data_IF_103166788245
#
_entry.id   IF_103166788245
#
_cell.length_a   1.000
_cell.length_b   1.000
_cell.length_c   1.000
_cell.angle_alpha   90.00
_cell.angle_beta   90.00
_cell.angle_gamma   90.00
#
_symmetry.space_group_name_H-M   'P 1'
#
loop_
_entity.id
_entity.type
_entity.pdbx_description
1 polymer ?
#
# COMPACT_ATOMS: atom_id res chain seq x y z
N UNK A 1 8.79 7.09 -27.46
CA UNK A 1 8.49 6.09 -25.81
C UNK A 1 7.41 5.46 -26.06
N UNK A 2 7.52 4.77 -25.21
CA UNK A 2 5.41 3.73 -25.33
C UNK A 2 4.55 4.90 -24.67
N UNK A 3 3.37 4.82 -24.88
CA UNK A 3 1.86 5.73 -24.22
C UNK A 3 2.04 5.87 -22.76
N UNK A 4 1.62 6.71 -22.32
CA UNK A 4 1.79 6.40 -20.14
C UNK A 4 0.33 5.05 -19.92
N UNK A 5 0.42 4.60 -19.46
CA UNK A 5 -0.82 3.92 -18.98
C UNK A 5 -2.02 4.85 -18.26
N UNK A 6 -2.96 4.60 -18.53
CA UNK A 6 -4.57 4.83 -18.25
C UNK A 6 -4.31 4.56 -17.07
N UNK A 7 -6.08 5.57 -16.31
CA UNK A 7 -6.20 5.11 -15.25
C UNK A 7 -7.12 4.27 -15.05
N UNK A 8 -7.92 3.64 -16.05
CA UNK A 8 -8.55 2.14 -16.13
C UNK A 8 -7.87 1.22 -16.72
N UNK A 9 -6.32 1.00 -17.68
CA UNK A 9 -5.53 0.05 -18.02
C UNK A 9 -4.73 -0.34 -17.05
N UNK A 10 -5.04 0.39 -15.90
CA UNK A 10 -3.83 0.33 -14.78
C UNK A 10 -4.47 -0.91 -13.75
N UNK A 11 -5.83 -0.28 -13.45
CA UNK A 11 -6.89 -1.48 -12.90
C UNK A 11 -6.74 -3.04 -13.33
N UNK A 12 -6.59 -2.35 -15.03
CA UNK A 12 -7.20 -4.05 -15.64
C UNK A 12 -5.63 -4.67 -15.49
N UNK A 13 -4.55 -3.95 -15.55
CA UNK A 13 -2.86 -4.72 -15.28
C UNK A 13 -2.78 -5.42 -14.04
N UNK A 14 -3.12 -4.46 -13.32
CA UNK A 14 -3.65 -4.84 -11.76
C UNK A 14 -4.03 -6.54 -11.40
N UNK A 15 -5.22 -6.49 -11.69
CA UNK A 15 -6.00 -7.73 -12.02
C UNK A 15 -5.36 -8.80 -13.03
N UNK A 16 -4.81 -8.51 -13.93
CA UNK A 16 -4.29 -9.57 -14.86
C UNK A 16 -2.52 -9.84 -14.42
N UNK A 17 -2.36 -9.33 -13.61
CA UNK A 17 -0.59 -9.44 -12.99
C UNK A 17 -0.69 -10.06 -11.62
N UNK A 18 -2.15 -10.51 -11.24
CA UNK A 18 -2.47 -10.55 -9.85
C UNK A 18 -0.83 -11.53 -8.89
N UNK A 19 -0.47 -12.71 -9.67
CA UNK A 19 0.23 -13.51 -9.02
C UNK A 19 1.80 -13.15 -9.63
N UNK A 20 2.09 -11.95 -10.27
CA UNK A 20 3.02 -11.92 -11.42
C UNK A 20 4.00 -10.64 -10.68
N UNK A 21 4.84 -11.58 -10.18
CA UNK A 21 6.27 -10.95 -9.48
C UNK A 21 7.23 -10.88 -10.41
N UNK A 22 7.34 -10.70 -11.64
CA UNK A 22 8.49 -10.97 -12.62
C UNK A 22 8.29 -9.95 -13.61
N UNK A 23 9.22 -9.43 -14.36
CA UNK A 23 9.34 -8.02 -15.22
C UNK A 23 9.47 -6.76 -14.44
N UNK A 24 8.76 -5.75 -15.26
CA UNK A 24 8.95 -4.34 -14.53
C UNK A 24 7.49 -3.33 -14.94
N UNK A 25 7.10 -2.59 -13.76
CA UNK A 25 5.76 -1.96 -14.10
C UNK A 25 6.32 -0.45 -13.79
N UNK A 26 5.16 0.21 -14.80
CA UNK A 26 5.28 2.32 -15.02
C UNK A 26 5.09 2.40 -14.26
N UNK A 27 6.09 3.61 -13.23
CA UNK A 27 5.60 4.42 -12.56
C UNK A 27 3.87 5.06 -12.50
N UNK A 28 3.20 4.93 -14.11
CA UNK A 28 1.60 5.64 -14.21
C UNK A 28 1.07 4.45 -13.82
N UNK A 29 1.27 3.23 -14.00
CA UNK A 29 0.60 1.69 -13.29
C UNK A 29 0.49 2.11 -11.90
N UNK A 30 1.71 2.05 -11.11
CA UNK A 30 1.72 2.14 -9.35
C UNK A 30 0.37 3.27 -9.27
N UNK A 31 0.77 4.80 -9.69
CA UNK A 31 -0.01 5.54 -8.83
C UNK A 31 -1.42 5.75 -9.40
N UNK A 32 -1.67 5.04 -10.63
CA UNK A 32 -3.19 5.01 -10.74
C UNK A 32 -3.64 4.03 -9.83
N UNK A 33 -2.78 2.73 -9.74
CA UNK A 33 -3.44 1.82 -8.53
C UNK A 33 -3.65 2.14 -7.28
N UNK A 34 -2.46 3.08 -6.85
CA UNK A 34 -2.84 3.87 -5.99
C UNK A 34 -3.97 4.90 -5.29
N UNK A 35 -4.74 5.45 -6.50
CA UNK A 35 -5.79 6.18 -6.64
C UNK A 35 -7.23 5.26 -6.29
N UNK A 36 -6.63 4.34 -6.99
CA UNK A 36 -8.07 3.25 -7.31
C UNK A 36 -8.05 2.50 -5.46
N UNK A 37 -7.13 2.79 -4.67
CA UNK A 37 -7.34 1.95 -3.54
C UNK A 37 -7.62 3.00 -2.87
N UNK A 38 -7.51 4.39 -3.09
CA UNK A 38 -7.79 5.41 -2.13
C UNK A 38 -9.32 5.52 -2.55
N UNK A 39 -10.47 5.66 -3.81
CA UNK A 39 -11.50 5.29 -4.04
C UNK A 39 -12.21 4.05 -3.46
N UNK A 40 -11.83 3.10 -3.23
CA UNK A 40 -12.35 2.06 -2.47
C UNK A 40 -12.37 2.35 -1.16
N UNK A 41 -11.12 2.91 -0.75
CA UNK A 41 -11.23 2.70 0.96
C UNK A 41 -11.96 3.99 1.70
N UNK A 42 -12.33 4.86 1.11
CA UNK A 42 -13.15 6.55 1.04
C UNK A 42 -14.54 6.22 1.73
N UNK A 43 -15.08 4.97 1.26
CA UNK A 43 -16.62 5.05 1.77
C UNK A 43 -15.91 4.05 2.96
N UNK A 44 -15.54 3.48 3.08
CA UNK A 44 -15.05 2.64 4.68
C UNK A 44 -14.99 3.71 5.56
N UNK A 45 -14.09 4.53 5.40
CA UNK A 45 -13.57 5.59 6.21
C UNK A 45 -14.92 6.79 6.43
N UNK A 46 -15.64 7.40 5.92
CA UNK A 46 -16.77 7.81 6.00
C UNK A 46 -17.48 7.05 6.91
N UNK A 47 -17.98 5.55 6.48
CA UNK A 47 -18.93 4.86 7.43
C UNK A 47 -17.94 4.44 8.79
N UNK A 48 -16.99 4.43 9.10
CA UNK A 48 -16.12 4.42 10.04
C UNK A 48 -16.23 5.90 10.99
N UNK A 49 -16.02 7.10 10.33
CA UNK A 49 -15.79 8.49 10.99
C UNK A 49 -17.54 8.85 11.44
N UNK A 50 -18.89 8.86 10.05
CA UNK A 50 -19.88 8.89 10.92
C UNK A 50 -20.09 7.54 11.96
N UNK A 51 -19.66 6.39 12.17
CA UNK A 51 -20.27 5.50 13.12
C UNK A 51 -19.70 6.26 14.80
N UNK A 52 -18.13 6.83 14.87
CA UNK A 52 -17.22 6.87 15.53
C UNK A 52 -18.29 7.94 16.08
N UNK A 53 -19.01 9.32 15.32
CA UNK A 53 -19.96 10.25 15.99
C UNK A 53 -20.85 10.33 16.86
N UNK A 54 -21.15 8.93 15.94
CA UNK A 54 -22.94 8.47 16.57
C UNK A 54 -22.72 7.57 18.03
N UNK A 55 -21.43 6.71 17.71
CA UNK A 55 -21.02 6.18 19.17
C UNK A 55 -21.06 7.44 20.48
N UNK A 56 -20.14 8.49 20.16
CA UNK A 56 -20.38 9.71 21.03
C UNK A 56 -20.93 10.54 21.19
N UNK A 57 -22.43 10.97 20.32
CA UNK A 57 -23.65 11.64 20.80
C UNK A 57 -24.21 10.58 21.63
N UNK A 58 -24.23 9.33 21.11
CA UNK A 58 -25.46 8.25 22.10
C UNK A 58 -25.08 8.30 23.45
N UNK A 59 -23.56 8.04 23.92
CA UNK A 59 -23.12 7.73 25.26
C UNK A 59 -23.10 9.41 25.52
N UNK A 60 -22.65 10.47 24.94
CA UNK A 60 -23.24 11.78 26.05
C UNK A 60 -25.00 11.77 26.21
N UNK A 61 -25.64 11.01 24.85
CA UNK A 61 -27.11 11.81 25.24
C UNK A 61 -27.99 10.18 26.69
N UNK A 62 -27.05 9.54 26.88
CA UNK A 62 -27.62 8.21 27.33
C UNK A 62 -28.63 7.78 26.37
N UNK A 63 -28.49 7.38 24.92
CA UNK A 63 -28.91 6.53 23.80
C UNK A 63 -28.84 5.30 23.49
N UNK A 64 -29.18 4.49 24.73
CA UNK A 64 -28.26 3.10 24.16
C UNK A 64 -28.00 2.52 22.40
N UNK A 65 -29.47 2.48 21.92
CA UNK A 65 -30.13 2.21 20.46
C UNK A 65 -28.56 2.92 19.73
N UNK A 66 -28.98 3.99 19.92
CA UNK A 66 -27.54 4.88 19.26
C UNK A 66 -26.25 4.56 18.92
N UNK A 67 -25.56 4.04 20.44
CA UNK A 67 -24.91 3.34 20.52
C UNK A 67 -24.34 1.60 20.00
N UNK A 68 -25.49 1.20 19.93
CA UNK A 68 -25.23 0.25 19.07
C UNK A 68 -25.05 0.12 17.77
N UNK A 69 -26.17 0.69 17.23
CA UNK A 69 -25.87 1.44 15.44
C UNK A 69 -24.40 1.81 15.43
N UNK A 70 -24.11 2.63 16.26
CA UNK A 70 -22.24 3.22 16.07
C UNK A 70 -21.22 2.26 16.02
N UNK A 71 -21.78 1.49 17.03
CA UNK A 71 -20.60 -0.09 17.04
C UNK A 71 -21.04 -0.94 15.85
N UNK A 72 -21.91 -1.11 15.79
CA UNK A 72 -22.26 -2.04 14.46
C UNK A 72 -21.41 -1.44 13.00
N UNK A 73 -21.89 0.04 12.89
CA UNK A 73 -21.27 1.02 11.84
C UNK A 73 -19.77 0.96 11.85
N UNK A 74 -19.00 0.58 12.54
CA UNK A 74 -17.54 -0.12 13.06
C UNK A 74 -16.96 -0.80 12.79
N UNK A 75 -18.25 -1.80 13.13
CA UNK A 75 -17.64 -3.55 12.74
C UNK A 75 -17.79 -3.31 11.73
N UNK A 76 -18.46 -2.91 10.88
CA UNK A 76 -18.98 -3.02 9.29
C UNK A 76 -17.78 -2.75 8.26
N UNK A 77 -17.49 -1.59 8.66
CA UNK A 77 -16.00 -0.16 7.95
C UNK A 77 -15.29 -1.53 8.10
N UNK A 78 -14.60 -2.07 9.53
CA UNK A 78 -13.62 -2.75 9.80
C UNK A 78 -13.53 -3.97 8.74
N UNK A 79 -14.16 -4.80 8.92
CA UNK A 79 -14.53 -5.73 8.33
C UNK A 79 -14.91 -5.75 6.42
N UNK A 80 -15.32 -4.53 6.04
CA UNK A 80 -15.20 -4.39 4.55
C UNK A 80 -13.49 -4.16 4.48
N UNK A 81 -12.71 -3.35 5.37
CA UNK A 81 -11.30 -3.22 5.46
C UNK A 81 -10.53 -4.33 5.17
N UNK A 82 -10.69 -5.20 5.88
CA UNK A 82 -9.80 -6.26 6.58
C UNK A 82 -10.36 -6.85 5.26
N UNK A 83 -11.59 -7.64 4.96
CA UNK A 83 -12.15 -8.38 3.08
C UNK A 83 -10.81 -7.63 2.10
N UNK A 84 -11.38 -6.33 2.14
CA UNK A 84 -10.50 -5.53 0.95
C UNK A 84 -9.31 -6.09 0.95
N UNK A 85 -8.14 -5.58 2.48
CA UNK A 85 -6.79 -6.20 2.34
C UNK A 85 -6.68 -7.49 2.12
N UNK A 86 -7.01 -8.46 2.14
CA UNK A 86 -6.61 -9.57 1.98
C UNK A 86 -7.17 -10.33 0.74
N UNK A 87 -8.06 -9.09 -0.33
CA UNK A 87 -7.76 -9.81 -1.44
C UNK A 87 -7.03 -8.78 -2.37
N UNK A 88 -6.22 -7.88 -1.99
CA UNK A 88 -5.55 -7.22 -2.66
C UNK A 88 -3.73 -6.99 -2.17
N UNK A 89 -3.67 -7.94 -1.20
CA UNK A 89 -2.34 -7.94 -0.41
C UNK A 89 -1.41 -8.57 -1.39
N UNK A 90 -1.84 -9.63 -2.48
CA UNK A 90 -1.07 -10.27 -3.30
C UNK A 90 -0.91 -9.05 -4.23
N UNK A 91 -1.60 -9.32 -4.95
CA UNK A 91 -1.76 -7.97 -6.39
C UNK A 91 -0.86 -6.77 -6.32
N UNK A 92 -1.39 -6.12 -4.84
CA UNK A 92 -0.19 -5.10 -4.53
C UNK A 92 1.01 -5.53 -4.25
N UNK A 93 1.52 -6.31 -3.83
CA UNK A 93 2.78 -7.02 -3.46
C UNK A 93 3.40 -7.25 -5.16
N UNK A 94 2.48 -7.72 -5.88
CA UNK A 94 3.31 -8.15 -7.09
C UNK A 94 3.85 -7.05 -7.52
N UNK A 95 2.62 -5.81 -8.05
CA UNK A 95 3.23 -4.25 -8.73
C UNK A 95 4.25 -3.56 -7.83
N UNK A 96 4.45 -3.84 -6.28
CA UNK A 96 5.11 -3.04 -6.04
C UNK A 96 6.40 -3.88 -6.32
N UNK A 97 6.73 -5.03 -6.14
CA UNK A 97 8.34 -5.97 -6.70
C UNK A 97 7.76 -5.43 -7.44
N UNK A 98 7.21 -5.41 -8.92
CA UNK A 98 7.33 -4.86 -10.58
C UNK A 98 8.05 -3.46 -10.70
N UNK A 99 7.88 -2.80 -9.53
CA UNK A 99 8.18 -1.68 -9.64
C UNK A 99 9.58 -1.06 -9.17
N UNK A 100 9.55 -1.85 -7.93
CA UNK A 100 10.94 -2.17 -7.61
C UNK A 100 12.16 -2.64 -8.91
N UNK A 101 11.95 -3.79 -9.33
CA UNK A 101 12.68 -3.81 -10.29
C UNK A 101 12.31 -3.36 -11.68
N UNK A 102 11.74 -2.04 -11.70
CA UNK A 102 11.70 -1.27 -12.46
C UNK A 102 12.80 -0.16 -12.48
N UNK A 103 13.64 0.06 -11.16
CA UNK A 103 14.51 0.90 -10.89
C UNK A 103 16.22 -0.16 -10.74
N UNK A 104 15.99 -1.15 -10.62
CA UNK A 104 16.66 -2.34 -10.81
C UNK A 104 17.11 -3.06 -9.07
N UNK A 105 16.39 -2.77 -8.74
CA UNK A 105 16.38 -3.11 -7.28
C UNK A 105 15.40 -4.92 -6.81
N UNK A 106 16.04 -5.01 -5.56
CA UNK A 106 15.48 -6.40 -5.58
C UNK A 106 14.26 -6.28 -4.81
N UNK A 107 13.57 -7.66 -4.79
CA UNK A 107 12.23 -7.89 -4.17
C UNK A 107 12.28 -7.85 -2.47
N UNK A 108 13.15 -7.67 -2.22
CA UNK A 108 13.49 -7.63 -0.60
C UNK A 108 12.62 -6.57 0.28
N UNK A 109 12.34 -5.61 -0.09
CA UNK A 109 12.18 -4.29 0.61
C UNK A 109 10.37 -4.23 0.44
N UNK A 110 9.96 -4.61 -0.58
CA UNK A 110 8.30 -4.49 -0.76
C UNK A 110 7.86 -5.77 0.25
N UNK A 111 8.90 -7.38 -0.20
CA UNK A 111 8.56 -8.31 0.75
C UNK A 111 8.59 -7.77 2.46
N UNK A 112 9.57 -7.17 2.82
CA UNK A 112 9.96 -6.82 4.07
C UNK A 112 8.44 -6.28 4.71
N UNK A 113 8.15 -5.31 4.00
CA UNK A 113 7.54 -4.22 4.53
C UNK A 113 6.00 -4.74 4.70
N UNK A 114 5.33 -6.03 3.47
CA UNK A 114 4.27 -6.58 3.71
C UNK A 114 4.18 -7.43 5.18
N UNK A 115 5.37 -8.05 5.03
CA UNK A 115 5.91 -8.69 6.47
C UNK A 115 5.86 -8.42 7.89
N UNK A 116 6.79 -7.02 8.00
CA UNK A 116 6.69 -6.15 8.84
C UNK A 116 4.72 -5.97 9.39
N UNK A 117 4.19 -4.97 8.36
CA UNK A 117 2.88 -4.90 8.43
C UNK A 117 2.23 -6.03 9.40
N UNK A 118 2.15 -7.23 8.44
CA UNK A 118 0.99 -8.69 9.13
C UNK A 118 1.91 -8.54 10.44
N UNK A 119 2.91 -8.04 10.77
CA UNK A 119 3.63 -8.89 12.24
C UNK A 119 3.24 -7.95 12.95
N UNK A 120 3.14 -6.50 12.82
CA UNK A 120 2.74 -5.45 13.39
C UNK A 120 1.24 -5.14 13.88
N UNK A 121 0.17 -5.58 13.07
CA UNK A 121 -0.93 -5.71 13.26
C UNK A 121 -0.96 -7.15 14.41
N UNK A 122 -0.95 -7.93 13.85
CA UNK A 122 -1.18 -9.42 14.74
C UNK A 122 -0.60 -9.51 16.62
N UNK A 123 0.72 -8.21 16.23
CA UNK A 123 0.92 -8.03 17.72
C UNK A 123 0.68 -6.96 18.69
N UNK A 124 0.02 -5.80 17.75
CA UNK A 124 -0.96 -4.96 18.50
C UNK A 124 -2.06 -5.36 18.67
N UNK A 125 -2.98 -6.24 18.16
CA UNK A 125 -3.88 -6.96 18.88
C UNK A 125 -3.52 -8.11 20.11
N UNK A 126 -2.74 -8.91 20.05
CA UNK A 126 -2.18 -9.38 21.00
C UNK A 126 -1.86 -8.62 22.18
N UNK A 127 -0.79 -7.87 21.76
CA UNK A 127 -1.31 -6.60 23.06
C UNK A 127 -2.38 -5.96 23.62
N UNK A 128 -3.34 -5.59 22.89
CA UNK A 128 -4.47 -4.74 23.79
C UNK A 128 -5.16 -6.10 24.08
N UNK A 129 -5.24 -7.02 23.82
CA UNK A 129 -5.74 -8.28 25.17
C UNK A 129 -5.28 -8.72 26.02
N UNK A 130 -4.00 -8.27 26.01
CA UNK A 130 -2.80 -8.83 27.19
C UNK A 130 -2.70 -7.34 28.45
N UNK A 131 -2.74 -6.43 27.72
CA UNK A 131 -2.40 -4.97 28.56
C UNK A 131 -3.32 -3.72 28.14
N UNK A 132 -4.79 -3.62 28.15
CA UNK A 132 -5.48 -3.06 27.75
C UNK A 132 -5.44 -1.83 28.42
N UNK A 133 -4.72 -1.14 29.41
CA UNK A 133 -4.74 -0.37 30.36
C UNK A 133 -3.20 0.77 29.71
N UNK A 134 -2.50 -0.35 29.09
CA UNK A 134 -1.07 0.08 28.98
C UNK A 134 -0.15 0.26 29.87
N UNK A 135 -0.33 -0.59 30.43
CA UNK A 135 0.43 -0.10 31.84
C UNK A 135 2.28 -0.65 31.56
N UNK A 136 2.39 -1.06 30.57
CA UNK A 136 3.78 -2.18 30.06
C UNK A 136 5.06 -0.48 29.19
N UNK A 137 4.53 0.85 30.13
CA UNK A 137 5.43 1.65 29.34
C UNK A 137 7.08 1.77 28.78
N UNK A 138 7.89 0.91 28.79
CA UNK A 138 8.73 0.08 28.04
C UNK A 138 8.92 -0.38 26.85
N UNK A 139 7.35 -1.31 26.61
CA UNK A 139 7.27 -2.33 25.74
C UNK A 139 6.11 -0.92 24.40
N UNK A 140 5.74 -0.55 24.93
CA UNK A 140 5.26 1.45 24.15
C UNK A 140 6.19 1.99 23.17
N UNK A 141 6.90 2.18 24.68
CA UNK A 141 8.58 2.91 24.09
C UNK A 141 8.90 2.15 23.06
N UNK A 142 8.93 0.96 23.08
CA UNK A 142 10.05 0.28 21.66
C UNK A 142 8.74 -0.63 20.81
N UNK A 143 7.68 -0.33 20.83
CA UNK A 143 6.75 -0.35 19.88
C UNK A 143 6.68 1.19 19.17
N UNK A 144 6.86 1.94 19.80
CA UNK A 144 6.75 3.58 18.89
C UNK A 144 8.30 3.60 17.86
N UNK A 145 9.11 2.99 18.35
CA UNK A 145 10.58 3.18 18.10
C UNK A 145 10.59 2.18 16.29
N UNK A 146 10.31 1.32 16.83
CA UNK A 146 9.96 0.14 16.02
C UNK A 146 8.85 0.71 14.98
N UNK A 147 7.98 1.59 14.89
CA UNK A 147 6.53 1.67 14.24
C UNK A 147 7.45 2.86 13.26
N UNK A 148 8.46 3.90 13.85
CA UNK A 148 9.24 4.77 13.51
C UNK A 148 10.46 4.14 12.23
N UNK A 149 10.70 3.35 12.62
CA UNK A 149 11.69 2.25 11.39
C UNK A 149 11.02 2.33 10.73
N UNK A 150 9.74 0.96 10.55
CA UNK A 150 9.50 0.76 9.28
C UNK A 150 8.85 2.05 8.95
N UNK A 151 8.12 3.34 9.15
CA UNK A 151 8.00 4.32 8.65
C UNK A 151 9.10 4.87 7.62
N UNK A 152 10.30 4.89 8.13
CA UNK A 152 11.26 4.95 7.74
C UNK A 152 11.68 4.47 5.99
N UNK A 153 11.24 3.02 6.61
CA UNK A 153 11.60 2.02 5.31
C UNK A 153 10.31 2.31 4.37
N UNK A 154 9.35 2.98 4.52
CA UNK A 154 8.14 2.85 3.90
C UNK A 154 8.08 4.43 2.91
N UNK A 155 8.69 5.58 3.65
CA UNK A 155 9.53 6.40 2.79
C UNK A 155 10.34 5.84 1.88
N UNK A 156 11.13 5.46 2.32
CA UNK A 156 12.38 4.94 1.03
C UNK A 156 11.68 4.32 0.01
N UNK A 157 10.35 3.56 0.34
CA UNK A 157 9.61 2.56 -0.44
C UNK A 157 8.74 3.69 -1.55
N UNK A 158 8.15 4.69 -0.65
CA UNK A 158 7.35 6.01 -1.66
C UNK A 158 8.90 6.50 -2.56
N UNK A 159 9.67 7.06 -2.06
CA UNK A 159 10.63 7.40 -3.09
C UNK A 159 11.15 6.93 -3.97
N UNK A 160 11.72 5.07 -4.04
CA UNK A 160 11.53 4.17 -4.76
C UNK A 160 10.57 4.50 -5.92
N UNK A 161 9.07 4.44 -5.50
CA UNK A 161 8.02 4.40 -6.44
C UNK A 161 7.49 5.68 -7.18
N UNK A 162 8.29 6.49 -6.81
CA UNK A 162 8.02 8.05 -7.75
C UNK A 162 9.54 8.27 -8.74
N UNK A 163 10.17 7.46 -8.59
CA UNK A 163 11.69 7.47 -9.56
C UNK A 163 11.69 6.91 -10.97
N UNK A 164 12.00 8.10 -11.76
CA UNK A 164 12.15 7.51 -12.74
C UNK A 164 11.96 6.13 -13.65
N UNK A 165 11.96 5.56 -14.78
CA UNK A 165 12.00 4.09 -15.42
C UNK A 165 13.26 4.34 -15.65
N UNK A 166 14.54 2.83 -15.75
CA UNK A 166 15.62 3.02 -16.18
C UNK A 166 15.40 2.71 -17.71
N UNK A 167 16.40 3.85 -18.18
CA UNK A 167 16.29 3.01 -19.95
C UNK A 167 16.75 1.99 -19.86
N UNK A 168 18.26 1.49 -19.89
CA UNK A 168 18.69 -0.22 -19.89
C UNK A 168 18.11 -1.10 -19.24
N UNK A 169 18.00 -2.08 -20.00
CA UNK A 169 18.13 -3.34 -19.46
C UNK A 169 18.53 -3.69 -18.80
N UNK A 170 17.60 -4.17 -17.66
CA UNK A 170 18.46 -4.71 -16.83
C UNK A 170 17.91 -6.20 -16.47
N UNK A 171 17.94 -7.20 -15.36
CA UNK A 171 18.04 -8.68 -15.07
C UNK A 171 16.29 -8.71 -15.31
N UNK A 172 15.64 -8.24 -14.70
CA UNK A 172 13.98 -8.38 -14.85
C UNK A 172 13.46 -7.97 -16.24
N UNK A 173 14.27 -7.42 -17.39
CA UNK A 173 13.82 -7.23 -18.51
C UNK A 173 13.75 -5.82 -18.86
N UNK A 174 13.04 -5.53 -20.22
CA UNK A 174 13.21 -4.11 -20.99
C UNK A 174 12.23 -3.53 -20.62
N UNK A 175 12.34 -2.14 -20.15
CA UNK A 175 11.80 -1.05 -19.44
C UNK A 175 10.57 -1.32 -20.35
N UNK A 176 9.25 -0.90 -19.99
CA UNK A 176 8.18 -0.92 -20.32
C UNK A 176 7.93 0.66 -21.34
N UNK A 177 8.26 1.39 -20.51
CA UNK A 177 8.59 2.94 -21.28
C UNK A 177 9.21 3.12 -22.26
N UNK A 178 10.28 2.38 -22.68
CA UNK A 178 10.91 2.31 -23.71
C UNK A 178 10.91 1.07 -25.03
N UNK A 179 9.98 0.22 -24.90
CA UNK A 179 10.65 -1.04 -25.69
C UNK A 179 10.73 -0.92 -27.18
N UNK A 180 10.32 0.12 -27.34
CA UNK A 180 10.24 1.22 -28.86
C UNK A 180 11.74 1.80 -29.39
N UNK A 181 12.40 2.28 -28.39
CA UNK A 181 13.58 3.03 -28.75
C UNK A 181 14.83 2.25 -29.63
N UNK A 182 15.28 2.87 -30.51
CA UNK A 182 16.42 2.07 -31.41
C UNK A 182 17.32 1.90 -30.28
N UNK A 183 18.68 1.02 -30.29
CA UNK A 183 18.70 0.63 -29.23
C UNK A 183 20.25 1.59 -29.55
N UNK A 184 20.94 2.62 -30.39
CA UNK A 184 21.35 3.63 -30.91
C UNK A 184 20.97 5.17 -30.19
N UNK A 185 19.53 5.55 -30.31
CA UNK A 185 19.18 6.20 -29.61
C UNK A 185 19.26 6.36 -27.75
N UNK A 186 19.83 5.45 -27.12
CA UNK A 186 19.39 4.90 -25.98
C UNK A 186 20.94 5.32 -25.21
N UNK A 187 22.06 5.52 -25.94
CA UNK A 187 23.22 5.79 -25.69
C UNK A 187 23.53 7.18 -25.70
N UNK A 188 22.63 8.14 -26.67
CA UNK A 188 22.73 9.61 -26.73
C UNK A 188 22.12 10.68 -25.50
N UNK A 189 20.84 9.45 -24.73
CA UNK A 189 20.45 10.62 -23.68
C UNK A 189 21.23 9.66 -22.35
N UNK A 190 22.22 9.46 -22.40
CA UNK A 190 23.36 8.93 -21.34
C UNK A 190 24.47 9.99 -21.43
N UNK A 191 24.29 10.63 -21.79
CA UNK A 191 25.10 11.88 -22.13
C UNK A 191 24.52 13.68 -21.60
N UNK A 192 23.37 13.09 -21.65
CA UNK A 192 22.32 14.41 -21.31
C UNK A 192 21.15 14.93 -19.56
N UNK A 193 22.26 13.85 -19.00
CA UNK A 193 21.89 14.06 -17.78
C UNK A 193 22.67 13.78 -17.13
#
# INVERSE_FOLDING_TARGET
MNPKVTFGEAFRLFWKNYFNFRGRSRRSEYWWMQLWHLIFFLPAIFIYLISLIVVILAVSVHVEDGGIVGILGIMCAGLYILLYGLVIIIPQLALSVRRFHDTGRTMFVPILLVALAIFTNIFQVVWEVNDPNLENGWLLLALTIFNIIVGIISIYQIVITCLNSKIEKNKYGVSPKFKKLPEHSAHEERHSN
#
